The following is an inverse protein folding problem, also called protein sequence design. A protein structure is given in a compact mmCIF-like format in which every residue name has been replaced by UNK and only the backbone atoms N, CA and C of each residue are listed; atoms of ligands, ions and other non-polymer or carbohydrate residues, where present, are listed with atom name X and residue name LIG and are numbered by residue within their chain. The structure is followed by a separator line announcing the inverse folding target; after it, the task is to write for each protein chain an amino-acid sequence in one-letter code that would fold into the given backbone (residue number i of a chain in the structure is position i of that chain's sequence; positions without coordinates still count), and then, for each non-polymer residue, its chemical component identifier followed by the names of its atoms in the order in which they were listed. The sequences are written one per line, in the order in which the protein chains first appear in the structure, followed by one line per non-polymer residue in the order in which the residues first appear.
data_IF_381814534767
#
_entry.id   IF_381814534767
#
_cell.length_a   1.000
_cell.length_b   1.000
_cell.length_c   1.000
_cell.angle_alpha   90.00
_cell.angle_beta   90.00
_cell.angle_gamma   90.00
#
_symmetry.space_group_name_H-M   'P 1'
#
loop_
_entity.id
_entity.type
_entity.pdbx_description
1 polymer ?
#
# COMPACT_ATOMS: atom_id res chain seq x y z
N UNK A 1 -6.09 -17.49 -1.73
CA UNK A 1 -4.77 -16.59 -1.09
C UNK A 1 -3.72 -17.30 -0.50
N UNK A 2 -3.77 -18.49 0.50
CA UNK A 2 -2.56 -19.52 0.70
C UNK A 2 -1.48 -19.70 -0.38
N UNK A 3 -2.15 -20.06 -1.52
CA UNK A 3 -1.69 -21.03 -2.25
C UNK A 3 -0.73 -19.73 -2.87
N UNK A 4 -1.21 -18.78 -3.37
CA UNK A 4 -0.34 -17.40 -4.25
C UNK A 4 0.86 -17.03 -3.11
N UNK A 5 0.60 -16.88 -2.08
CA UNK A 5 1.34 -16.74 -1.34
C UNK A 5 2.85 -17.45 -1.57
N UNK A 6 2.36 -19.08 -0.93
CA UNK A 6 3.34 -20.09 -1.26
C UNK A 6 4.34 -19.89 -2.73
N UNK A 7 3.80 -20.31 -3.39
CA UNK A 7 4.36 -19.67 -4.42
C UNK A 7 4.96 -18.33 -5.15
N UNK A 8 4.32 -17.34 -4.37
CA UNK A 8 5.08 -16.49 -4.50
C UNK A 8 6.60 -16.26 -3.69
N UNK A 9 6.36 -16.98 -2.12
CA UNK A 9 7.87 -16.85 -1.38
C UNK A 9 8.94 -17.84 -2.48
N UNK A 10 7.90 -19.13 -2.68
CA UNK A 10 9.10 -20.95 -3.54
C UNK A 10 9.68 -19.94 -4.54
N UNK A 11 9.28 -19.05 -5.55
CA UNK A 11 10.08 -18.50 -6.94
C UNK A 11 10.75 -17.07 -6.30
N UNK A 12 10.54 -16.35 -5.33
CA UNK A 12 11.28 -15.18 -5.23
C UNK A 12 10.46 -14.00 -5.42
N UNK A 13 9.08 -14.35 -5.99
CA UNK A 13 8.11 -13.51 -7.05
C UNK A 13 7.48 -12.23 -5.61
N UNK A 14 7.26 -11.26 -6.03
CA UNK A 14 6.90 -10.26 -5.54
C UNK A 14 5.26 -9.98 -5.06
N UNK A 15 5.12 -10.17 -4.28
CA UNK A 15 3.23 -10.27 -4.01
C UNK A 15 3.08 -8.80 -3.79
N UNK A 16 1.97 -8.91 -4.66
CA UNK A 16 1.38 -7.54 -4.34
C UNK A 16 -0.27 -7.51 -4.19
N UNK A 17 -0.59 -6.83 -3.20
CA UNK A 17 -2.06 -6.15 -3.20
C UNK A 17 -3.00 -5.14 -3.19
N UNK A 18 -3.44 -4.85 -4.48
CA UNK A 18 -4.55 -3.71 -4.86
C UNK A 18 -5.65 -3.84 -3.18
N UNK A 19 -5.31 -3.00 -3.18
CA UNK A 19 -6.15 -2.37 -1.77
C UNK A 19 -7.01 -1.26 -1.81
N UNK A 20 -6.88 -0.60 -3.15
CA UNK A 20 -7.32 0.72 -3.74
C UNK A 20 -8.88 1.00 -2.90
N UNK A 21 -9.61 -0.45 -2.90
CA UNK A 21 -10.98 -0.61 -2.92
C UNK A 21 -11.25 -1.25 -1.49
N UNK A 22 -10.75 -1.65 -0.88
CA UNK A 22 -11.00 -2.72 -0.05
C UNK A 22 -10.35 -2.21 1.49
N UNK A 23 -9.03 -1.43 1.15
CA UNK A 23 -8.39 -0.53 2.46
C UNK A 23 -9.01 0.40 2.96
N UNK A 24 -9.30 0.49 4.40
CA UNK A 24 -9.49 1.69 5.05
C UNK A 24 -11.02 0.93 4.99
N UNK A 25 -11.72 0.51 4.34
CA UNK A 25 -13.18 0.06 4.10
C UNK A 25 -13.12 -0.96 5.07
N UNK A 26 -12.44 -2.26 5.15
CA UNK A 26 -12.43 -3.68 5.46
C UNK A 26 -11.94 -3.81 6.99
N UNK A 27 -10.73 -3.18 7.50
CA UNK A 27 -10.13 -2.58 8.30
C UNK A 27 -9.08 -1.32 7.91
N UNK A 28 -8.62 -0.50 8.97
CA UNK A 28 -8.83 0.54 9.07
C UNK A 28 -6.70 0.44 8.84
N UNK A 29 -6.51 -0.78 8.64
CA UNK A 29 -5.01 -1.33 8.90
C UNK A 29 -4.82 -1.91 7.42
N UNK A 30 -5.94 -2.17 6.70
CA UNK A 30 -5.51 -2.33 5.32
C UNK A 30 -6.46 -4.40 5.20
N UNK A 31 -6.61 -4.86 4.08
CA UNK A 31 -7.50 -6.03 4.06
C UNK A 31 -6.50 -6.97 4.50
N UNK A 32 -5.55 -7.27 4.48
CA UNK A 32 -4.18 -7.92 4.38
C UNK A 32 -4.38 -8.47 6.49
N UNK A 33 -4.81 -7.26 6.76
CA UNK A 33 -5.24 -7.80 8.23
C UNK A 33 -6.07 -8.32 8.81
N UNK A 34 -7.36 -7.87 7.78
CA UNK A 34 -8.62 -8.75 8.40
C UNK A 34 -8.20 -10.39 7.27
N UNK A 35 -7.98 -10.66 6.44
CA UNK A 35 -7.16 -11.61 5.76
C UNK A 35 -5.66 -12.74 6.49
N UNK A 36 -5.35 -11.65 7.27
CA UNK A 36 -4.13 -12.50 8.63
C UNK A 36 -2.95 -12.84 7.02
N UNK A 37 -2.21 -12.09 6.67
CA UNK A 37 -1.38 -12.31 5.99
C UNK A 37 -0.98 -10.77 5.22
N UNK A 38 0.42 -10.67 5.01
CA UNK A 38 1.60 -9.91 4.78
C UNK A 38 2.09 -9.65 3.44
N UNK A 39 1.45 -8.87 2.29
CA UNK A 39 2.09 -8.82 1.02
C UNK A 39 3.62 -8.04 1.38
N UNK A 40 4.12 -7.89 -0.18
CA UNK A 40 5.59 -7.21 -0.02
C UNK A 40 5.41 -5.95 -0.53
N UNK A 41 3.83 -6.05 -1.59
CA UNK A 41 3.34 -4.48 -1.85
C UNK A 41 1.94 -4.30 -1.63
N UNK A 42 1.64 -3.51 -1.23
CA UNK A 42 0.59 -2.70 -1.27
C UNK A 42 -0.47 -1.72 -1.72
N UNK A 43 -1.24 -1.23 -2.57
CA UNK A 43 -1.63 -0.41 -3.23
C UNK A 43 -3.01 -0.14 -2.81
N UNK A 44 -2.79 1.32 -2.19
CA UNK A 44 -3.98 1.97 -1.67
C UNK A 44 -4.91 3.45 -2.83
N UNK A 45 -5.70 4.00 -1.96
CA UNK A 45 -6.52 4.74 -2.65
C UNK A 45 -7.78 5.25 -2.19
N UNK A 46 -8.65 5.86 -2.79
CA UNK A 46 -10.45 6.02 -2.21
C UNK A 46 -10.57 6.38 -1.14
N UNK A 47 -10.62 5.74 -0.24
CA UNK A 47 -10.92 5.61 1.00
C UNK A 47 -9.81 6.46 1.77
N UNK A 48 -8.38 6.50 1.36
CA UNK A 48 -7.35 6.65 2.38
C UNK A 48 -7.44 8.66 2.55
N UNK A 49 -7.92 9.15 1.63
CA UNK A 49 -8.16 10.90 1.66
C UNK A 49 -9.38 11.21 1.68
N UNK A 50 -10.30 10.62 1.94
CA UNK A 50 -11.82 10.87 2.21
C UNK A 50 -12.19 11.83 1.32
N UNK A 51 -12.09 11.26 -0.60
CA UNK A 51 -12.29 11.61 -1.72
C UNK A 51 -10.99 13.32 -2.08
N UNK A 52 -10.26 13.20 -1.40
CA UNK A 52 -9.28 13.75 -1.98
C UNK A 52 -8.64 13.22 -2.54
N UNK A 53 -7.98 13.90 -3.93
CA UNK A 53 -6.56 12.93 -4.88
C UNK A 53 -5.42 12.52 -4.21
N UNK A 54 -5.48 11.24 -3.40
CA UNK A 54 -4.30 10.77 -2.77
C UNK A 54 -4.27 9.08 -3.32
N UNK A 55 -3.52 8.62 -3.37
CA UNK A 55 -2.93 7.11 -3.72
C UNK A 55 -1.59 6.46 -2.53
N UNK A 56 -1.40 5.53 -2.77
CA UNK A 56 -0.28 5.35 -1.83
C UNK A 56 0.02 4.04 -2.25
N UNK A 57 1.80 4.02 -2.83
CA UNK A 57 2.15 2.36 -2.80
C UNK A 57 3.08 2.36 -1.27
N UNK A 58 2.81 1.38 -0.45
CA UNK A 58 3.59 0.91 0.34
C UNK A 58 4.21 -0.34 0.35
N UNK A 59 5.05 -0.58 0.87
CA UNK A 59 5.71 -1.66 0.63
C UNK A 59 7.11 -2.31 2.03
N UNK A 60 7.67 -3.59 2.05
CA UNK A 60 8.55 -3.84 2.62
C UNK A 60 10.25 -3.05 2.01
N UNK A 61 10.93 -3.23 3.22
CA UNK A 61 12.22 -2.66 3.18
C UNK A 61 13.38 -3.30 2.16
N UNK A 62 12.94 -4.80 2.04
CA UNK A 62 13.72 -5.54 0.98
C UNK A 62 13.26 -4.73 -0.37
N UNK A 63 12.27 -4.33 -0.94
CA UNK A 63 12.15 -3.32 -2.24
C UNK A 63 12.89 -1.89 -1.79
N UNK A 64 13.27 -1.55 -1.20
CA UNK A 64 13.70 0.29 -0.82
C UNK A 64 14.74 0.34 -2.18
N UNK A 65 16.09 -0.28 -2.23
CA UNK A 65 16.48 -0.20 -3.39
C UNK A 65 16.06 0.15 -4.78
N UNK A 66 15.32 -0.95 -5.27
CA UNK A 66 14.43 -1.58 -5.95
C UNK A 66 13.70 -0.02 -6.37
N UNK A 67 13.12 0.31 -5.27
CA UNK A 67 12.28 1.51 -5.77
C UNK A 67 12.95 2.86 -6.30
N UNK A 68 14.42 3.04 -5.28
CA UNK A 68 14.94 4.28 -5.12
C UNK A 68 15.53 4.67 -6.66
N UNK A 69 15.31 3.27 -7.22
CA UNK A 69 15.74 3.63 -9.11
C UNK A 69 14.76 3.64 -10.13
N UNK A 70 14.08 3.29 -9.38
CA UNK A 70 12.31 3.53 -10.65
C UNK A 70 12.31 5.29 -10.39
N UNK A 71 11.91 5.78 -11.85
CA UNK A 71 12.05 7.19 -11.92
C UNK A 71 10.37 7.35 -11.47
N UNK A 72 10.24 8.20 -10.85
CA UNK A 72 8.21 8.55 -10.60
C UNK A 72 8.17 9.35 -9.63
N UNK A 73 7.57 10.43 -10.21
CA UNK A 73 7.28 11.72 -10.12
C UNK A 73 5.87 12.45 -10.68
N UNK A 74 5.46 13.54 -10.32
CA UNK A 74 3.76 13.97 -10.68
C UNK A 74 3.53 15.23 -9.83
N UNK A 75 3.16 16.33 -10.79
CA UNK A 75 2.83 17.63 -10.43
C UNK A 75 2.49 17.66 -8.74
N UNK A 76 1.36 16.69 -8.81
CA UNK A 76 0.56 17.08 -7.63
C UNK A 76 0.84 15.82 -6.46
N UNK A 77 2.00 14.79 -6.31
CA UNK A 77 2.34 13.86 -5.90
C UNK A 77 2.61 14.69 -4.49
N UNK A 78 3.09 16.12 -4.24
CA UNK A 78 3.38 16.81 -2.95
C UNK A 78 2.97 17.55 -2.29
N UNK A 79 1.36 17.47 -2.93
CA UNK A 79 0.41 18.64 -2.68
C UNK A 79 -0.06 18.55 -1.40
N UNK A 80 0.17 19.70 -0.70
CA UNK A 80 -0.35 19.58 1.11
C UNK A 80 -1.96 19.30 1.14
N UNK A 81 -2.79 19.54 0.84
CA UNK A 81 -4.27 19.29 0.80
C UNK A 81 -4.57 17.84 0.76
N UNK A 82 -4.42 16.79 0.06
CA UNK A 82 -4.45 15.48 -0.08
C UNK A 82 -4.16 14.80 1.36
N UNK A 83 -2.28 14.90 1.40
CA UNK A 83 -1.93 14.81 2.51
C UNK A 83 -2.66 14.95 3.86
N UNK A 84 -3.16 16.43 3.93
CA UNK A 84 -3.55 16.63 5.29
C UNK A 84 -5.46 16.23 5.41
N UNK A 85 -5.63 15.54 4.19
CA UNK A 85 -7.40 14.98 4.49
C UNK A 85 -6.67 13.35 4.33
N UNK A 86 -5.74 12.79 4.91
CA UNK A 86 -5.27 11.65 4.93
C UNK A 86 -6.44 10.96 6.07
N UNK A 87 -6.91 10.03 5.78
CA UNK A 87 -7.94 8.87 7.19
C UNK A 87 -6.79 8.73 7.93
N UNK A 88 -6.81 8.60 8.82
CA UNK A 88 -5.67 8.01 10.26
C UNK A 88 -4.12 8.94 9.96
N UNK A 89 -3.34 8.91 10.84
CA UNK A 89 -2.03 9.29 10.66
C UNK A 89 -1.76 7.70 10.84
N UNK A 90 -0.96 7.50 9.61
CA UNK A 90 -0.68 6.11 8.80
C UNK A 90 0.68 6.51 9.73
N UNK A 91 0.92 5.56 10.39
CA UNK A 91 2.15 4.92 10.93
C UNK A 91 3.21 4.58 9.81
N UNK A 92 3.61 4.38 8.59
CA UNK A 92 4.51 3.60 7.41
C UNK A 92 5.49 2.73 8.23
N UNK A 93 5.29 2.47 9.03
CA UNK A 93 6.31 1.20 10.39
C UNK A 93 5.16 0.43 10.63
N UNK A 94 3.42 0.23 10.66
CA UNK A 94 2.87 -0.83 10.93
C UNK A 94 2.26 -1.50 9.88
N UNK A 95 2.95 -1.68 8.61
CA UNK A 95 2.41 -2.40 7.54
C UNK A 95 3.36 -3.27 7.15
#
# INVERSE_FOLDING_TARGET
MAKSISLCKEHGIVLIVDDVRAGFRINLSGSNVAYGFTPDLICFGKAIANGYPLSALVGNNDLKKAAEKVYFTGTQFFSAPPMAAQSNPFRIEEV
#
